data_IF_208957060348
#
_entry.id   IF_208957060348
#
_cell.length_a   1.000
_cell.length_b   1.000
_cell.length_c   1.000
_cell.angle_alpha   90.00
_cell.angle_beta   90.00
_cell.angle_gamma   90.00
#
_symmetry.space_group_name_H-M   'P 1'
#
loop_
_entity.id
_entity.type
_entity.pdbx_description
1 polymer ?
#
# COMPACT_ATOMS: atom_id res chain seq x y z
N UNK A 1 -15.61 -10.03 -7.24
CA UNK A 1 -14.51 -9.25 -6.98
C UNK A 1 -13.90 -8.64 -8.65
N UNK A 2 -13.87 -7.73 -8.32
CA UNK A 2 -12.93 -7.01 -9.65
C UNK A 2 -11.85 -7.17 -9.56
N UNK A 3 -11.17 -7.95 -10.58
CA UNK A 3 -9.51 -7.99 -10.98
C UNK A 3 -9.45 -6.88 -11.85
N UNK A 4 -7.91 -6.54 -11.81
CA UNK A 4 -7.23 -5.63 -12.04
C UNK A 4 -8.03 -5.50 -13.69
N UNK A 5 -7.65 -6.92 -14.75
CA UNK A 5 -7.88 -6.85 -16.06
C UNK A 5 -9.37 -6.03 -15.84
N UNK A 6 -10.34 -6.47 -15.22
CA UNK A 6 -11.78 -5.69 -14.98
C UNK A 6 -12.05 -4.38 -14.94
N UNK A 7 -10.69 -3.74 -14.41
CA UNK A 7 -11.27 -2.56 -13.99
C UNK A 7 -9.89 -1.75 -15.71
N UNK A 8 -8.92 -2.42 -15.93
CA UNK A 8 -8.71 -2.01 -17.35
C UNK A 8 -9.49 -1.34 -18.10
N UNK A 9 -10.10 -0.34 -18.66
CA UNK A 9 -11.07 -0.29 -19.55
C UNK A 9 -10.67 -0.32 -21.02
N UNK A 10 -11.10 -0.82 -21.73
CA UNK A 10 -11.24 -1.29 -23.24
C UNK A 10 -10.87 -0.26 -24.27
N UNK A 11 -9.14 -0.30 -24.69
CA UNK A 11 -8.75 0.68 -25.18
C UNK A 11 -7.92 1.93 -24.10
N UNK A 12 -8.05 1.63 -22.93
CA UNK A 12 -7.12 2.64 -21.94
C UNK A 12 -5.90 2.37 -21.97
N UNK A 13 -5.43 1.64 -23.02
CA UNK A 13 -4.03 1.56 -22.63
C UNK A 13 -3.21 1.67 -23.97
N UNK A 14 -1.92 2.68 -23.79
CA UNK A 14 -0.87 3.09 -24.85
C UNK A 14 0.41 2.71 -24.07
N UNK A 15 0.67 1.65 -25.29
CA UNK A 15 1.85 1.34 -25.48
C UNK A 15 3.70 1.95 -25.40
N UNK A 16 3.49 2.95 -26.18
CA UNK A 16 4.36 3.94 -26.53
C UNK A 16 3.96 5.55 -26.50
N UNK A 17 3.62 5.53 -25.12
CA UNK A 17 3.17 7.07 -25.04
C UNK A 17 4.31 8.18 -25.17
N UNK A 18 4.27 8.99 -25.61
CA UNK A 18 4.95 10.27 -25.54
C UNK A 18 4.67 11.49 -24.69
N UNK A 19 5.45 11.82 -23.72
CA UNK A 19 5.68 12.39 -22.58
C UNK A 19 6.75 13.33 -22.63
N UNK A 20 6.65 14.77 -22.28
CA UNK A 20 8.00 15.74 -21.95
C UNK A 20 8.50 15.99 -20.57
N UNK A 21 7.43 15.60 -19.86
CA UNK A 21 7.18 15.70 -18.45
C UNK A 21 6.29 15.17 -17.54
N UNK A 22 6.44 15.12 -16.58
CA UNK A 22 5.17 14.32 -15.84
C UNK A 22 3.90 14.44 -15.88
N UNK A 23 3.74 15.70 -15.90
CA UNK A 23 2.66 16.72 -15.74
C UNK A 23 1.71 15.91 -17.22
N UNK A 24 2.62 15.84 -18.19
CA UNK A 24 1.72 15.34 -19.95
C UNK A 24 1.82 14.16 -19.71
N UNK A 25 2.79 13.23 -18.72
CA UNK A 25 2.58 12.00 -18.38
C UNK A 25 1.20 11.32 -17.70
N UNK A 26 0.69 11.85 -16.72
CA UNK A 26 -0.46 12.12 -16.02
C UNK A 26 -1.52 12.62 -17.05
N UNK A 27 -1.43 13.63 -17.81
CA UNK A 27 -2.46 13.78 -18.45
C UNK A 27 -3.14 12.39 -19.54
N UNK A 28 -1.84 12.31 -20.07
CA UNK A 28 -1.76 11.40 -21.21
C UNK A 28 -2.75 10.13 -20.10
N UNK A 29 -2.37 9.53 -19.43
CA UNK A 29 -3.02 8.42 -18.34
C UNK A 29 -4.40 8.77 -18.51
N UNK A 30 -4.44 10.19 -17.94
CA UNK A 30 -6.15 10.15 -17.27
C UNK A 30 -6.98 11.00 -18.81
N UNK A 31 -6.40 11.12 -20.18
CA UNK A 31 -7.42 11.77 -21.36
C UNK A 31 -7.74 9.81 -21.83
N UNK A 32 -7.19 8.77 -21.54
CA UNK A 32 -8.14 7.82 -21.94
C UNK A 32 -8.66 7.46 -20.87
N UNK A 33 -9.26 8.09 -19.64
CA UNK A 33 -9.97 7.27 -18.97
C UNK A 33 -10.83 8.43 -19.09
N UNK A 34 -11.02 9.80 -19.30
CA UNK A 34 -11.71 10.60 -20.19
C UNK A 34 -12.46 10.57 -21.39
N UNK A 35 -11.36 9.98 -22.04
CA UNK A 35 -12.33 9.57 -23.68
C UNK A 35 -12.83 8.10 -23.60
N UNK A 36 -12.84 7.67 -22.50
CA UNK A 36 -13.54 6.28 -21.84
C UNK A 36 -14.73 6.84 -21.57
N UNK A 37 -15.19 7.83 -20.71
CA UNK A 37 -16.29 8.20 -20.28
C UNK A 37 -16.42 8.05 -18.82
N UNK A 38 -15.06 7.49 -17.83
CA UNK A 38 -15.15 6.80 -16.36
C UNK A 38 -15.29 8.00 -15.61
N UNK A 39 -14.14 8.96 -15.91
CA UNK A 39 -14.09 10.40 -15.20
C UNK A 39 -14.15 11.73 -16.40
N UNK A 40 -14.13 12.29 -15.79
CA UNK A 40 -14.42 13.96 -16.21
C UNK A 40 -12.81 14.61 -15.82
N UNK A 41 -12.92 15.76 -17.33
CA UNK A 41 -11.29 16.25 -16.74
C UNK A 41 -11.13 16.71 -15.44
N UNK A 42 -12.29 17.30 -15.15
CA UNK A 42 -11.59 17.52 -13.42
C UNK A 42 -10.58 16.34 -12.56
N UNK A 43 -10.90 15.74 -12.65
CA UNK A 43 -10.06 14.06 -11.92
C UNK A 43 -9.05 13.77 -12.58
N UNK A 44 -8.71 14.00 -13.74
CA UNK A 44 -7.20 14.29 -14.27
C UNK A 44 -6.54 15.54 -13.44
N UNK A 45 -7.08 17.12 -13.55
CA UNK A 45 -6.54 18.33 -13.21
C UNK A 45 -6.55 17.69 -11.51
N UNK A 46 -7.27 16.90 -10.75
CA UNK A 46 -6.86 16.96 -10.04
C UNK A 46 -5.73 16.09 -9.17
N UNK A 47 -5.48 14.75 -10.05
CA UNK A 47 -4.46 14.15 -10.18
C UNK A 47 -3.01 14.82 -10.40
N UNK A 48 -3.07 15.84 -11.42
CA UNK A 48 -1.95 17.10 -11.63
C UNK A 48 -2.01 17.80 -10.15
N UNK A 49 -2.96 18.10 -9.74
CA UNK A 49 -2.67 19.09 -8.82
C UNK A 49 -2.25 18.65 -7.20
N UNK A 50 -2.78 17.33 -7.07
CA UNK A 50 -1.93 16.70 -6.09
C UNK A 50 -0.36 16.71 -5.79
N UNK A 51 -0.05 16.11 -7.02
CA UNK A 51 1.72 16.18 -7.34
C UNK A 51 2.34 17.06 -7.32
N UNK A 52 1.06 18.75 -7.79
CA UNK A 52 2.09 19.65 -7.28
C UNK A 52 1.93 20.09 -5.96
N UNK A 53 1.24 19.81 -5.09
CA UNK A 53 0.80 20.36 -3.55
C UNK A 53 1.56 19.34 -2.97
N UNK A 54 1.84 18.13 -2.86
CA UNK A 54 2.14 17.42 -2.13
C UNK A 54 3.70 16.83 -2.70
N UNK A 55 4.10 16.96 -3.52
CA UNK A 55 4.96 16.19 -4.65
C UNK A 55 4.42 14.91 -4.67
N UNK A 56 6.03 14.21 -5.56
CA UNK A 56 5.75 12.79 -6.57
C UNK A 56 5.27 11.64 -5.66
N UNK A 57 4.51 11.46 -4.71
CA UNK A 57 3.29 10.50 -3.54
C UNK A 57 2.86 9.16 -4.86
N UNK A 58 3.09 9.75 -5.46
CA UNK A 58 1.93 8.52 -6.72
C UNK A 58 3.29 7.64 -6.83
N UNK A 59 4.67 8.06 -6.99
CA UNK A 59 5.70 7.52 -7.33
C UNK A 59 6.00 6.54 -6.61
N UNK A 60 5.48 5.53 -6.18
CA UNK A 60 5.79 4.29 -5.20
C UNK A 60 6.63 3.12 -5.81
N UNK A 61 7.47 2.68 -6.89
CA UNK A 61 8.22 2.19 -6.81
C UNK A 61 9.24 2.43 -8.26
N UNK A 62 10.14 1.84 -8.57
CA UNK A 62 11.21 2.18 -9.77
C UNK A 62 10.48 1.80 -10.68
N UNK A 63 10.80 3.24 -11.50
CA UNK A 63 10.37 3.35 -13.22
C UNK A 63 8.45 3.37 -12.97
N UNK A 64 8.06 3.57 -11.76
CA UNK A 64 5.81 3.48 -11.73
C UNK A 64 6.02 4.42 -11.54
N UNK A 65 4.69 5.13 -11.40
CA UNK A 65 3.89 5.91 -11.26
C UNK A 65 2.17 5.51 -10.88
N UNK A 66 1.72 5.22 -9.97
CA UNK A 66 0.35 5.04 -9.54
C UNK A 66 -0.39 6.64 -9.79
N UNK A 67 -0.95 7.23 -10.72
CA UNK A 67 -1.86 7.81 -10.51
C UNK A 67 -3.04 8.11 -10.33
N UNK A 68 -3.12 8.93 -9.01
CA UNK A 68 -4.37 9.17 -8.40
C UNK A 68 -4.61 10.29 -7.66
N UNK A 69 -6.07 10.62 -7.41
CA UNK A 69 -6.44 11.88 -6.93
C UNK A 69 -7.53 11.19 -5.27
N UNK A 70 -8.17 12.27 -4.72
CA UNK A 70 -8.92 11.65 -3.54
C UNK A 70 -10.36 11.33 -4.80
N UNK A 71 -11.24 10.35 -3.76
CA UNK A 71 -12.40 9.74 -4.77
C UNK A 71 -13.26 11.26 -4.60
N UNK A 72 -13.82 11.45 -5.70
CA UNK A 72 -14.84 12.75 -6.15
C UNK A 72 -15.77 12.30 -6.98
N UNK A 73 -16.98 13.43 -7.24
CA UNK A 73 -18.41 12.97 -7.84
C UNK A 73 -17.58 12.99 -9.76
N UNK A 74 -16.42 13.79 -9.53
CA UNK A 74 -15.46 13.15 -11.00
C UNK A 74 -15.63 11.87 -11.72
N UNK A 75 -15.29 10.99 -10.39
CA UNK A 75 -15.04 9.88 -10.93
C UNK A 75 -16.66 9.16 -11.33
N UNK A 76 -17.20 8.84 -12.47
CA UNK A 76 -18.31 8.14 -12.65
C UNK A 76 -18.50 6.56 -12.11
N UNK A 77 -17.25 5.67 -12.78
CA UNK A 77 -17.10 4.27 -12.47
C UNK A 77 -15.35 4.20 -12.04
N UNK A 78 -15.24 2.93 -11.40
CA UNK A 78 -14.10 2.85 -11.30
C UNK A 78 -13.31 1.76 -12.15
N UNK A 79 -12.01 2.94 -12.18
CA UNK A 79 -11.30 2.21 -13.60
C UNK A 79 -10.08 2.65 -13.54
N UNK A 80 -9.12 2.04 -14.77
CA UNK A 80 -7.62 2.18 -14.89
C UNK A 80 -7.52 2.35 -16.53
N UNK A 81 -6.18 2.90 -16.29
CA UNK A 81 -5.69 3.04 -17.72
C UNK A 81 -4.35 2.74 -17.52
N UNK A 82 -3.34 2.71 -18.51
CA UNK A 82 -2.19 1.91 -18.92
C UNK A 82 -1.05 2.82 -19.66
N UNK A 83 -0.46 3.31 -19.68
CA UNK A 83 0.75 3.87 -20.28
C UNK A 83 1.98 3.45 -20.00
N UNK A 84 2.64 3.22 -20.91
CA UNK A 84 3.71 3.14 -21.07
C UNK A 84 4.50 3.80 -21.91
N UNK A 85 5.41 4.54 -21.63
CA UNK A 85 6.32 5.60 -21.84
C UNK A 85 7.46 5.20 -23.33
N UNK A 86 7.59 5.48 -24.02
CA UNK A 86 8.59 5.58 -24.83
C UNK A 86 10.06 5.75 -24.09
N UNK A 87 9.92 7.15 -23.63
CA UNK A 87 10.44 7.44 -22.78
C UNK A 87 10.70 8.03 -21.25
N UNK A 88 11.01 7.59 -20.74
CA UNK A 88 11.50 8.06 -19.14
C UNK A 88 11.03 8.99 -18.99
N UNK A 89 10.50 9.71 -17.73
CA UNK A 89 10.08 10.97 -17.46
C UNK A 89 10.51 11.26 -16.07
N UNK A 90 11.28 12.27 -15.65
CA UNK A 90 11.23 12.21 -14.51
C UNK A 90 10.10 13.30 -13.67
N UNK A 91 9.89 12.40 -12.43
CA UNK A 91 8.67 13.30 -11.52
C UNK A 91 9.02 14.02 -10.23
N UNK A 92 10.56 13.50 -9.97
CA UNK A 92 11.13 14.75 -9.24
C UNK A 92 11.29 13.64 -7.39
N UNK A 93 11.30 12.48 -7.56
CA UNK A 93 11.24 11.04 -6.68
C UNK A 93 12.76 10.86 -6.75
N UNK A 94 13.43 10.79 -5.64
CA UNK A 94 14.66 11.12 -5.31
C UNK A 94 15.42 9.68 -6.03
N UNK A 95 14.57 8.77 -5.21
CA UNK A 95 15.21 7.25 -5.75
C UNK A 95 14.19 6.09 -6.66
N UNK A 96 13.33 6.57 -7.19
CA UNK A 96 12.11 5.41 -7.89
C UNK A 96 12.15 6.51 -9.58
N UNK A 97 12.33 7.33 -9.76
CA UNK A 97 12.41 8.61 -11.08
C UNK A 97 13.75 7.62 -12.20
N UNK A 98 13.98 7.55 -12.88
CA UNK A 98 12.91 8.21 -13.98
C UNK A 98 11.67 7.05 -13.87
N UNK A 99 10.16 7.83 -14.42
CA UNK A 99 9.31 6.75 -14.56
C UNK A 99 8.73 6.71 -16.03
N UNK A 100 9.08 5.16 -16.61
CA UNK A 100 8.57 5.00 -17.79
C UNK A 100 7.22 4.39 -17.54
N UNK A 101 6.46 4.00 -16.70
CA UNK A 101 5.15 2.72 -16.58
C UNK A 101 4.42 3.80 -15.81
N UNK A 102 2.92 4.75 -16.00
CA UNK A 102 1.63 5.16 -15.61
C UNK A 102 0.89 4.84 -15.32
N UNK A 103 -0.10 4.67 -14.39
CA UNK A 103 -0.98 3.56 -14.18
C UNK A 103 -2.18 4.56 -13.69
N UNK A 104 -2.88 5.31 -14.52
CA UNK A 104 -4.47 5.95 -13.66
C UNK A 104 -5.14 5.15 -13.05
N UNK A 105 -5.55 5.42 -12.04
CA UNK A 105 -6.42 4.64 -11.05
C UNK A 105 -7.72 5.74 -10.80
N UNK A 106 -8.71 5.58 -10.98
CA UNK A 106 -10.17 6.20 -10.57
C UNK A 106 -11.21 5.19 -9.59
N UNK A 107 -11.23 5.92 -8.13
CA UNK A 107 -11.54 4.91 -7.25
C UNK A 107 -12.85 5.48 -7.12
N UNK A 108 -14.26 5.02 -6.77
CA UNK A 108 -14.93 5.89 -6.27
C UNK A 108 -14.94 5.16 -4.79
N UNK A 109 -14.44 5.01 -4.09
CA UNK A 109 -14.53 4.43 -2.65
C UNK A 109 -12.89 4.14 -2.33
N UNK A 110 -12.42 4.01 -0.94
CA UNK A 110 -11.07 3.92 -0.38
C UNK A 110 -11.08 2.36 -0.24
N UNK A 111 -12.22 1.58 -0.40
CA UNK A 111 -12.32 0.13 -0.49
C UNK A 111 -11.29 -0.58 -2.04
N UNK A 112 -11.97 0.42 -2.87
CA UNK A 112 -11.44 -0.47 -4.20
C UNK A 112 -10.13 -0.08 -4.60
N UNK A 113 -9.89 1.23 -4.15
CA UNK A 113 -8.62 2.15 -3.93
C UNK A 113 -7.54 0.90 -3.29
N UNK A 114 -7.64 0.68 -2.56
CA UNK A 114 -6.69 -0.39 -1.43
C UNK A 114 -6.74 -1.42 -2.09
N UNK A 115 -7.58 -1.70 -2.37
CA UNK A 115 -7.43 -3.30 -3.00
C UNK A 115 -6.64 -3.26 -4.75
N UNK A 116 -7.01 -2.30 -5.29
CA UNK A 116 -6.46 -1.94 -6.93
C UNK A 116 -4.80 -1.69 -6.27
N UNK A 117 -3.98 -0.90 -5.40
CA UNK A 117 -3.16 -1.15 -5.05
C UNK A 117 -2.33 -1.94 -4.89
N UNK A 118 -3.25 -3.07 -3.85
CA UNK A 118 -2.18 -4.21 -2.98
C UNK A 118 -2.06 -5.13 -4.61
N UNK A 119 -3.24 -5.94 -5.33
CA UNK A 119 -3.13 -6.13 -6.99
C UNK A 119 -1.56 -5.73 -7.60
N UNK A 120 -1.76 -4.52 -8.25
CA UNK A 120 -0.99 -3.72 -8.90
C UNK A 120 0.65 -3.95 -8.42
N UNK A 121 1.10 -3.76 -7.48
CA UNK A 121 1.77 -3.68 -6.61
C UNK A 121 2.22 -5.07 -6.34
N UNK A 122 1.68 -6.44 -6.40
CA UNK A 122 1.87 -7.70 -6.34
C UNK A 122 2.77 -8.63 -8.02
N UNK A 123 1.71 -7.50 -8.71
CA UNK A 123 1.80 -7.68 -10.07
C UNK A 123 3.34 -7.12 -11.04
N UNK A 124 3.67 -5.87 -10.23
CA UNK A 124 4.84 -5.14 -10.24
C UNK A 124 5.94 -6.24 -9.48
N UNK A 125 5.98 -6.28 -8.90
CA UNK A 125 6.84 -7.39 -8.28
C UNK A 125 7.23 -8.54 -9.12
N UNK A 126 6.39 -8.81 -9.11
CA UNK A 126 6.16 -10.66 -9.99
C UNK A 126 6.09 -10.74 -11.32
N UNK A 127 5.91 -9.82 -12.48
CA UNK A 127 6.10 -9.58 -13.55
C UNK A 127 6.08 -8.52 -13.77
N UNK A 128 6.61 -7.37 -13.41
CA UNK A 128 7.43 -6.38 -14.38
C UNK A 128 7.59 -6.67 -15.98
N UNK A 129 8.59 -7.83 -15.52
CA UNK A 129 9.33 -7.89 -17.07
C UNK A 129 8.67 -8.43 -18.24
N UNK A 130 7.51 -9.08 -17.80
CA UNK A 130 6.40 -9.18 -18.66
C UNK A 130 5.77 -8.27 -19.00
N UNK A 131 5.52 -7.61 -18.26
CA UNK A 131 4.51 -6.15 -18.84
C UNK A 131 5.71 -5.31 -19.36
N UNK A 132 6.31 -5.38 -19.14
CA UNK A 132 7.47 -4.37 -19.82
C UNK A 132 7.45 -5.20 -21.62
N UNK A 133 7.66 -6.26 -21.58
CA UNK A 133 7.68 -6.97 -23.42
C UNK A 133 6.43 -6.88 -24.07
N UNK A 134 5.08 -6.83 -23.06
CA UNK A 134 3.59 -6.91 -23.87
C UNK A 134 3.65 -5.88 -24.98
N UNK A 135 3.55 -6.32 -26.18
CA UNK A 135 3.06 -5.67 -27.40
C UNK A 135 1.75 -4.85 -27.90
N UNK A 136 0.83 -5.67 -27.02
CA UNK A 136 -0.48 -5.48 -27.66
C UNK A 136 -1.57 -5.00 -26.04
N UNK A 137 -2.48 -4.52 -26.20
CA UNK A 137 -3.01 -4.60 -25.40
C UNK A 137 -4.35 -5.88 -24.66
N UNK A 138 -3.79 -6.53 -25.83
CA UNK A 138 -4.49 -8.50 -25.48
C UNK A 138 -3.18 -9.16 -24.92
N UNK A 139 -2.13 -8.65 -24.63
CA UNK A 139 -1.18 -9.27 -24.06
C UNK A 139 -0.75 -8.91 -22.61
N UNK A 140 -0.88 -7.65 -22.82
CA UNK A 140 -1.36 -7.00 -21.23
C UNK A 140 -1.98 -7.54 -20.64
N UNK A 141 -3.32 -7.53 -20.87
CA UNK A 141 -4.76 -8.11 -20.52
C UNK A 141 -4.39 -9.59 -19.65
N UNK A 142 -3.32 -10.14 -20.68
CA UNK A 142 -3.57 -11.97 -20.36
C UNK A 142 -2.83 -12.07 -19.46
N UNK A 143 -1.50 -11.01 -19.51
CA UNK A 143 -0.65 -10.75 -17.93
C UNK A 143 -1.16 -10.63 -16.77
N UNK A 144 -2.03 -9.81 -16.82
CA UNK A 144 -3.22 -9.19 -15.96
C UNK A 144 -3.71 -10.46 -15.32
N UNK A 145 -4.68 -11.25 -16.03
CA UNK A 145 -5.18 -12.22 -15.59
C UNK A 145 -5.01 -13.71 -15.03
N UNK A 146 -3.66 -14.03 -15.72
CA UNK A 146 -2.90 -14.99 -15.08
C UNK A 146 -2.72 -15.00 -13.76
N UNK A 147 -2.58 -13.58 -13.10
CA UNK A 147 -2.02 -13.41 -11.88
C UNK A 147 -2.94 -13.68 -10.76
N UNK A 148 -3.75 -14.13 -11.19
CA UNK A 148 -5.57 -14.48 -10.61
C UNK A 148 -5.27 -16.15 -10.16
N UNK A 149 -4.29 -16.65 -10.97
CA UNK A 149 -5.26 -18.00 -11.13
C UNK A 149 -3.68 -18.56 -10.15
N UNK A 150 -3.64 -18.49 -8.99
CA UNK A 150 -2.81 -19.49 -7.99
C UNK A 150 -4.16 -20.43 -7.12
N UNK A 151 -3.42 -21.28 -6.86
CA UNK A 151 -4.32 -22.31 -6.25
C UNK A 151 -5.04 -21.99 -4.44
N UNK A 152 -6.65 -22.67 -4.83
CA UNK A 152 -7.12 -22.16 -3.60
C UNK A 152 -6.77 -23.48 -2.96
N UNK A 153 -6.78 -23.48 -1.65
CA UNK A 153 -6.56 -24.28 -0.55
C UNK A 153 -8.04 -24.78 0.44
N UNK A 154 -8.41 -25.35 0.75
CA UNK A 154 -10.06 -25.02 1.50
C UNK A 154 -9.81 -24.69 2.93
N UNK A 155 -10.08 -23.56 3.45
CA UNK A 155 -10.04 -22.72 4.61
C UNK A 155 -11.01 -23.57 5.50
N UNK A 156 -10.25 -24.00 6.87
CA UNK A 156 -10.88 -24.46 7.93
C UNK A 156 -12.21 -23.32 8.52
N UNK A 157 -12.86 -24.09 9.24
CA UNK A 157 -13.89 -23.12 9.85
C UNK A 157 -13.35 -22.03 11.13
N UNK A 158 -14.05 -21.29 11.60
CA UNK A 158 -13.66 -20.27 12.65
C UNK A 158 -14.18 -20.53 13.68
N UNK A 159 -13.61 -20.77 15.20
CA UNK A 159 -13.67 -21.00 16.66
C UNK A 159 -13.72 -19.37 17.00
N UNK A 160 -14.75 -19.09 17.59
CA UNK A 160 -15.29 -18.03 18.40
C UNK A 160 -14.06 -17.41 19.29
N UNK A 161 -13.78 -15.82 19.27
CA UNK A 161 -13.51 -15.03 19.67
C UNK A 161 -13.85 -14.54 21.10
N UNK A 162 -13.44 -14.51 22.58
CA UNK A 162 -14.30 -13.50 23.39
C UNK A 162 -13.45 -12.38 23.04
N UNK A 163 -14.57 -11.13 23.62
CA UNK A 163 -14.47 -9.85 23.26
C UNK A 163 -13.38 -9.22 23.77
N UNK A 164 -12.38 -8.26 23.33
CA UNK A 164 -11.36 -7.40 23.34
C UNK A 164 -12.16 -6.25 23.66
N UNK A 165 -11.90 -4.88 24.33
CA UNK A 165 -12.51 -3.61 24.93
C UNK A 165 -12.08 -3.10 23.61
N UNK A 166 -13.72 -2.16 22.66
CA UNK A 166 -13.37 -0.57 21.97
C UNK A 166 -12.85 0.11 22.62
N UNK A 167 -11.23 0.71 22.80
CA UNK A 167 -11.20 2.18 22.83
C UNK A 167 -11.27 3.05 21.76
N UNK A 168 -12.39 3.74 21.62
CA UNK A 168 -12.08 4.57 20.13
C UNK A 168 -11.11 5.92 20.34
N UNK A 169 -10.14 5.51 19.99
CA UNK A 169 -9.07 7.16 19.90
C UNK A 169 -9.62 8.09 18.43
N UNK A 170 -10.21 9.03 19.09
CA UNK A 170 -10.06 10.31 17.73
C UNK A 170 -8.84 10.96 17.63
N UNK A 171 -8.91 11.24 16.44
CA UNK A 171 -7.77 11.95 15.65
C UNK A 171 -7.21 13.29 16.62
N UNK A 172 -7.92 13.49 17.75
CA UNK A 172 -7.32 14.68 18.54
C UNK A 172 -6.50 14.62 19.29
N UNK A 173 -6.32 12.93 19.34
CA UNK A 173 -4.79 12.31 20.24
C UNK A 173 -3.99 11.62 19.73
N UNK A 174 -3.27 12.43 18.49
CA UNK A 174 -2.83 11.42 17.71
C UNK A 174 -1.02 12.55 18.19
N UNK A 175 -0.34 11.84 18.63
CA UNK A 175 0.91 12.46 18.96
C UNK A 175 2.41 12.35 17.46
N UNK A 176 3.00 13.13 17.98
CA UNK A 176 4.27 12.97 16.31
C UNK A 176 4.61 11.64 16.70
N UNK A 177 5.20 11.09 15.36
CA UNK A 177 6.08 9.86 15.55
C UNK A 177 7.61 10.06 15.83
N UNK A 178 8.00 9.09 16.31
CA UNK A 178 9.65 8.73 16.59
C UNK A 178 10.36 7.82 15.49
N UNK A 179 9.12 7.28 14.94
CA UNK A 179 10.18 6.08 13.79
C UNK A 179 10.44 5.37 14.05
N UNK A 180 9.71 4.77 15.68
CA UNK A 180 10.57 3.84 16.12
C UNK A 180 9.20 2.80 16.52
N UNK A 181 9.09 1.55 16.56
CA UNK A 181 8.77 0.33 16.45
C UNK A 181 9.03 -0.66 17.62
N UNK A 182 8.86 -1.39 18.51
CA UNK A 182 9.40 -1.93 19.53
C UNK A 182 8.25 -3.77 19.64
N UNK A 183 9.14 -4.39 19.34
CA UNK A 183 8.61 -5.89 18.71
C UNK A 183 9.34 -6.83 20.39
N UNK A 184 8.24 -6.68 21.36
CA UNK A 184 8.54 -7.93 22.27
C UNK A 184 8.30 -8.66 22.45
N UNK A 185 8.89 -9.92 22.88
CA UNK A 185 8.84 -11.35 23.54
C UNK A 185 9.06 -11.51 24.70
N UNK A 186 8.83 -12.34 25.37
CA UNK A 186 8.97 -13.07 27.26
C UNK A 186 10.06 -13.84 27.62
N UNK A 187 10.78 -14.65 26.59
CA UNK A 187 11.69 -15.94 26.71
C UNK A 187 12.71 -16.38 25.37
N UNK A 188 13.13 -15.01 24.42
CA UNK A 188 13.86 -15.17 23.73
C UNK A 188 13.98 -14.40 22.78
N UNK A 189 15.44 -14.43 21.81
CA UNK A 189 15.20 -13.26 20.39
C UNK A 189 14.95 -14.17 19.27
N UNK A 190 14.42 -15.30 18.95
CA UNK A 190 13.75 -15.95 17.93
C UNK A 190 12.48 -15.49 17.27
N UNK A 191 11.60 -15.22 18.83
CA UNK A 191 10.03 -15.35 18.37
C UNK A 191 9.59 -13.73 18.32
N UNK A 192 10.75 -13.28 18.86
CA UNK A 192 10.70 -11.90 18.90
C UNK A 192 11.05 -11.06 17.45
N UNK A 193 12.35 -12.08 16.56
CA UNK A 193 12.79 -11.97 15.41
C UNK A 193 11.33 -12.25 14.19
N UNK A 194 10.83 -13.13 14.78
CA UNK A 194 9.74 -13.65 13.44
C UNK A 194 8.91 -12.47 13.60
N UNK A 195 8.04 -12.11 14.21
CA UNK A 195 7.57 -10.49 14.87
C UNK A 195 8.08 -9.47 13.91
N UNK A 196 8.90 -9.35 14.53
CA UNK A 196 9.83 -8.32 13.90
C UNK A 196 9.67 -8.31 12.16
N UNK A 197 10.60 -9.91 11.74
CA UNK A 197 10.47 -10.13 10.34
C UNK A 197 8.96 -9.53 9.51
N UNK A 198 7.96 -10.08 10.16
CA UNK A 198 6.48 -10.51 9.58
C UNK A 198 6.40 -8.55 9.57
N UNK A 199 6.86 -7.69 10.38
CA UNK A 199 6.21 -6.60 10.74
C UNK A 199 6.91 -5.63 9.89
N UNK A 200 8.50 -5.83 9.38
CA UNK A 200 9.12 -5.40 8.61
C UNK A 200 8.98 -5.51 7.03
N UNK A 201 7.86 -6.84 6.90
CA UNK A 201 7.54 -7.07 5.45
C UNK A 201 6.25 -6.68 5.66
N UNK A 202 5.11 -6.57 6.17
CA UNK A 202 4.13 -5.33 6.31
C UNK A 202 4.78 -3.76 5.98
N UNK A 203 5.66 -3.54 6.43
CA UNK A 203 5.98 -2.14 6.28
C UNK A 203 6.73 -2.00 4.90
N UNK A 204 7.50 -2.77 4.69
CA UNK A 204 7.89 -3.32 3.14
C UNK A 204 6.67 -2.84 1.91
N UNK A 205 5.86 -3.77 2.36
CA UNK A 205 4.37 -3.68 1.71
C UNK A 205 3.83 -2.47 1.45
N UNK A 206 4.25 -1.54 2.47
CA UNK A 206 3.44 -0.53 2.65
C UNK A 206 4.51 0.72 2.20
N UNK A 207 5.48 0.51 1.75
CA UNK A 207 6.67 1.26 1.19
C UNK A 207 7.48 2.30 2.77
N UNK A 208 7.01 2.00 3.85
CA UNK A 208 7.23 2.79 5.37
C UNK A 208 8.85 1.75 5.44
N UNK A 209 8.81 1.23 5.31
CA UNK A 209 10.07 0.16 5.48
C UNK A 209 11.76 1.06 5.82
N UNK A 210 11.96 1.95 4.93
CA UNK A 210 13.04 2.95 5.57
C UNK A 210 12.96 4.32 6.10
N UNK A 211 11.71 4.29 6.75
CA UNK A 211 11.11 5.75 7.62
C UNK A 211 11.02 5.26 8.92
N UNK A 212 10.94 3.85 9.28
CA UNK A 212 10.72 2.84 10.40
C UNK A 212 11.58 2.15 11.04
N UNK A 213 12.29 2.18 12.09
CA UNK A 213 13.20 1.47 12.80
C UNK A 213 12.48 0.33 13.43
N UNK A 214 12.30 -0.51 13.42
CA UNK A 214 11.66 -1.41 14.34
C UNK A 214 12.76 -2.80 15.36
N UNK A 215 12.96 -2.76 16.18
CA UNK A 215 13.65 -3.40 17.07
C UNK A 215 12.93 -4.19 17.97
N UNK A 216 13.76 -5.75 17.88
CA UNK A 216 13.38 -6.56 18.83
C UNK A 216 13.81 -6.31 19.80
N UNK A 217 12.85 -6.81 21.44
CA UNK A 217 13.74 -6.72 22.26
C UNK A 217 13.14 -7.68 23.25
N UNK A 218 13.51 -7.46 24.57
CA UNK A 218 12.97 -8.77 25.90
C UNK A 218 11.64 -7.62 26.58
N UNK A 219 11.00 -8.12 27.80
CA UNK A 219 10.42 -7.87 28.09
C UNK A 219 10.94 -6.33 29.35
N UNK A 220 12.08 -7.45 30.03
CA UNK A 220 12.71 -5.88 30.48
C UNK A 220 12.91 -5.12 30.17
N UNK A 221 13.70 -4.99 29.03
CA UNK A 221 14.31 -3.76 28.27
C UNK A 221 13.51 -2.96 27.79
N UNK A 222 12.09 -3.08 26.88
CA UNK A 222 10.96 -2.98 26.88
C UNK A 222 10.15 -1.49 27.55
N UNK A 223 10.30 -2.04 28.98
CA UNK A 223 9.95 -1.42 30.11
C UNK A 223 10.93 0.07 30.30
N UNK A 224 12.10 -0.14 29.65
CA UNK A 224 13.05 1.23 30.20
C UNK A 224 12.92 2.24 28.89
N UNK A 225 12.55 1.15 27.60
CA UNK A 225 12.76 1.98 26.36
C UNK A 225 11.33 2.12 25.70
N UNK A 226 10.52 2.09 26.19
CA UNK A 226 8.94 2.08 25.73
C UNK A 226 8.98 3.35 25.27
N UNK A 227 9.34 4.69 26.05
CA UNK A 227 9.42 5.79 25.70
C UNK A 227 10.09 6.31 24.49
N UNK A 228 10.99 5.73 23.75
CA UNK A 228 11.69 5.47 22.61
C UNK A 228 10.76 5.35 21.37
N UNK A 229 9.79 4.56 21.60
CA UNK A 229 8.85 4.20 20.42
C UNK A 229 7.37 4.94 20.61
N UNK A 230 6.96 4.72 19.01
CA UNK A 230 5.71 4.77 19.04
C UNK A 230 4.25 4.30 19.79
N UNK A 231 4.75 2.70 19.87
CA UNK A 231 3.99 1.74 20.23
C UNK A 231 4.96 0.53 20.14
N UNK A 232 4.14 -0.59 21.24
CA UNK A 232 4.71 -1.68 21.13
C UNK A 232 3.74 -2.48 20.47
N UNK A 233 4.29 -3.92 19.65
CA UNK A 233 3.75 -5.18 19.31
C UNK A 233 3.92 -6.05 20.18
N UNK A 234 3.56 -7.18 20.72
CA UNK A 234 3.51 -8.52 21.08
C UNK A 234 2.74 -9.22 21.75
N UNK A 235 2.55 -10.09 22.40
CA UNK A 235 1.45 -11.79 22.54
C UNK A 235 0.51 -10.66 23.73
N UNK A 236 -0.26 -11.63 24.09
CA UNK A 236 -0.90 -11.51 25.24
C UNK A 236 -0.34 -11.49 26.44
N UNK A 237 0.19 -12.39 26.68
CA UNK A 237 0.96 -12.88 27.84
C UNK A 237 2.25 -11.93 28.20
N UNK A 238 2.65 -11.67 27.30
CA UNK A 238 3.82 -10.29 27.61
C UNK A 238 3.58 -9.05 27.61
N UNK A 239 2.22 -9.08 27.05
CA UNK A 239 1.49 -7.61 26.99
C UNK A 239 0.74 -7.49 28.86
N UNK A 240 0.16 -8.60 29.27
CA UNK A 240 -0.11 -8.82 31.00
C UNK A 240 0.89 -8.86 31.49
N UNK A 241 2.66 -8.57 31.13
CA UNK A 241 3.57 -8.27 32.17
C UNK A 241 4.40 -7.41 31.99
N UNK A 242 3.79 -6.43 30.92
CA UNK A 242 4.11 -5.17 30.64
C UNK A 242 3.59 -4.25 31.29
N UNK A 243 2.26 -4.32 31.44
CA UNK A 243 1.96 -3.41 32.26
C UNK A 243 1.47 -2.05 31.32
N UNK A 244 1.02 -0.84 32.00
CA UNK A 244 1.03 0.33 31.66
C UNK A 244 2.55 1.06 31.49
N UNK A 245 3.01 1.15 30.54
CA UNK A 245 4.23 1.53 30.05
C UNK A 245 4.45 3.19 29.73
N UNK A 246 3.42 3.65 29.33
CA UNK A 246 3.03 5.18 28.99
C UNK A 246 3.15 4.98 27.40
N UNK A 247 3.27 3.87 26.75
CA UNK A 247 2.95 4.23 25.19
C UNK A 247 1.78 3.03 24.66
N UNK A 248 0.95 3.23 23.64
CA UNK A 248 0.31 1.69 23.40
C UNK A 248 0.95 0.60 23.04
N UNK A 249 0.48 -0.52 23.24
CA UNK A 249 0.75 -1.97 23.43
C UNK A 249 -0.25 -2.34 22.83
N UNK A 250 -0.17 -3.09 21.94
CA UNK A 250 -0.81 -4.03 20.69
C UNK A 250 -0.42 -5.38 20.91
N UNK A 251 -1.60 -6.07 20.93
CA UNK A 251 -1.55 -7.53 21.39
C UNK A 251 -1.65 -7.98 19.75
N UNK A 252 -0.83 -9.11 18.86
CA UNK A 252 -0.84 -9.98 18.11
C UNK A 252 -1.38 -11.18 18.34
N UNK A 253 -1.73 -11.91 18.11
CA UNK A 253 -2.13 -13.74 18.22
C UNK A 253 -1.57 -14.55 17.39
N UNK A 254 -1.13 -14.00 15.94
CA UNK A 254 -0.17 -15.16 15.26
C UNK A 254 0.59 -14.34 14.38
N UNK A 255 2.20 -14.15 15.04
CA UNK A 255 3.21 -13.45 14.56
C UNK A 255 3.41 -13.43 13.22
N UNK A 256 3.05 -14.48 12.52
CA UNK A 256 3.07 -14.82 10.87
C UNK A 256 1.85 -14.58 10.38
N UNK A 257 0.85 -14.12 10.74
CA UNK A 257 -0.23 -13.16 10.02
C UNK A 257 0.34 -12.21 9.83
N UNK A 258 0.42 -12.02 8.55
CA UNK A 258 0.70 -10.43 7.80
C UNK A 258 -0.72 -9.36 7.91
N UNK A 259 -1.68 -10.17 8.00
CA UNK A 259 -2.83 -9.86 7.53
C UNK A 259 -2.82 -9.06 9.28
N UNK A 260 -2.88 -9.37 9.92
CA UNK A 260 -3.34 -9.33 11.49
C UNK A 260 -1.78 -8.35 11.74
N UNK A 261 -1.12 -7.92 11.32
CA UNK A 261 -0.10 -7.35 12.03
C UNK A 261 0.01 -5.82 11.24
N UNK A 262 -0.87 -6.11 9.74
CA UNK A 262 -1.51 -5.11 9.12
C UNK A 262 -2.72 -3.95 9.04
N UNK A 263 -3.83 -4.99 9.86
CA UNK A 263 -4.94 -4.53 11.11
C UNK A 263 -4.46 -3.83 11.78
N UNK A 264 -3.18 -4.26 12.54
CA UNK A 264 -2.86 -3.75 13.87
C UNK A 264 -2.26 -2.29 13.31
N UNK A 265 -1.53 -2.38 12.36
CA UNK A 265 -0.59 -1.12 11.95
C UNK A 265 -1.69 -0.08 11.74
N UNK A 266 -2.96 -0.22 10.88
CA UNK A 266 -3.67 0.25 10.55
C UNK A 266 -4.32 0.89 11.41
N UNK A 267 -4.82 0.25 12.66
CA UNK A 267 -5.38 0.61 13.74
C UNK A 267 -4.60 2.21 14.46
N UNK A 268 -3.56 1.67 14.32
CA UNK A 268 -2.15 2.29 15.40
C UNK A 268 -1.64 3.63 14.75
N UNK A 269 -1.69 3.74 13.20
CA UNK A 269 -1.78 4.83 12.57
C UNK A 269 -2.68 5.60 11.90
N UNK A 270 -4.08 5.19 12.07
CA UNK A 270 -5.81 5.93 11.76
C UNK A 270 -5.53 6.07 10.20
N UNK A 271 -4.94 5.01 9.62
CA UNK A 271 -5.46 4.96 7.85
C UNK A 271 -5.94 3.64 7.18
#
# INVERSE_FOLDING_TARGET
MATLDSLLVPGAVELHGAADNWRQAIRLAGSLLEEAGTITADYTNAMVHSVEETGPYIVVAPGFAFAHARPSEAVKETSLSWVRLDKPVEFGHDSNDPVDLVVAFAARNNSEHLQAMKQLAKLLATKRDELNRAESEEELRAILTASTSSKKQPAAEPKATPASQEAKHTAADSVASKGKILTVCGNGLGTSLFLKNTLEQVLDEWGWGPYLNVEATDTISAKGRASEADFLLTSGEIAATLGDVGVPVYVIQDFTSMSEIDGALRELYDI
#
